data_IF_812444153563
#
_entry.id   IF_812444153563
#
_cell.length_a   1.000
_cell.length_b   1.000
_cell.length_c   1.000
_cell.angle_alpha   90.00
_cell.angle_beta   90.00
_cell.angle_gamma   90.00
#
_symmetry.space_group_name_H-M   'P 1'
#
loop_
_entity.id
_entity.type
_entity.pdbx_description
1 polymer ?
#
# COMPACT_ATOMS: atom_id res chain seq x y z
N UNK A 1 -0.57 26.19 -0.59
CA UNK A 1 -0.75 27.19 0.45
C UNK A 1 -1.83 26.38 1.95
N UNK A 2 -2.97 26.10 1.46
CA UNK A 2 -3.53 25.67 2.26
C UNK A 2 -3.39 24.01 3.37
N UNK A 3 -1.72 23.42 2.75
CA UNK A 3 -1.57 22.68 3.51
C UNK A 3 -0.06 22.93 4.05
N UNK A 4 0.29 24.02 4.33
CA UNK A 4 0.99 24.66 4.54
C UNK A 4 2.82 24.01 3.95
N UNK A 5 2.48 23.91 2.78
CA UNK A 5 3.62 22.71 2.11
C UNK A 5 3.95 23.99 0.77
N UNK A 6 4.94 24.82 0.79
CA UNK A 6 5.22 25.60 -0.21
C UNK A 6 7.03 25.00 -0.86
N UNK A 7 6.21 24.20 -1.83
CA UNK A 7 7.47 23.61 -2.72
C UNK A 7 7.47 24.15 -4.56
N UNK A 8 8.26 25.21 -4.61
CA UNK A 8 7.81 25.79 -6.40
C UNK A 8 8.50 24.07 -7.07
N UNK A 9 8.04 24.15 -8.14
CA UNK A 9 8.70 23.06 -9.16
C UNK A 9 9.61 23.01 -9.60
N UNK A 10 10.38 24.27 -9.79
CA UNK A 10 12.42 24.16 -10.27
C UNK A 10 12.79 23.88 -8.84
N UNK A 11 12.66 24.30 -7.55
CA UNK A 11 13.08 23.51 -6.66
C UNK A 11 13.20 22.06 -6.90
N UNK A 12 12.31 21.25 -7.39
CA UNK A 12 11.90 20.00 -7.14
C UNK A 12 12.51 19.40 -8.22
N UNK A 13 12.59 19.97 -9.44
CA UNK A 13 13.14 19.74 -10.59
C UNK A 13 15.11 19.82 -10.13
N UNK A 14 15.21 21.07 -9.72
CA UNK A 14 16.63 21.22 -9.35
C UNK A 14 17.43 19.43 -8.09
N UNK A 15 16.47 19.25 -7.37
CA UNK A 15 16.79 18.48 -6.14
C UNK A 15 16.40 17.01 -6.95
N UNK A 16 15.96 16.87 -8.19
CA UNK A 16 15.91 15.07 -8.66
C UNK A 16 16.73 15.40 -9.68
N UNK A 17 17.48 16.07 -10.24
CA UNK A 17 18.68 15.99 -11.37
C UNK A 17 19.98 16.44 -10.05
N UNK A 18 19.81 16.80 -9.60
CA UNK A 18 20.97 16.31 -8.08
C UNK A 18 21.21 15.39 -7.61
N UNK A 19 20.10 14.37 -7.80
CA UNK A 19 20.13 12.95 -6.62
C UNK A 19 20.58 12.56 -8.77
N UNK A 20 19.99 12.54 -9.68
CA UNK A 20 20.56 11.71 -10.66
C UNK A 20 22.09 12.17 -11.28
N UNK A 21 22.88 13.33 -10.59
CA UNK A 21 24.24 13.63 -11.03
C UNK A 21 25.17 12.89 -10.08
N UNK A 22 24.53 12.58 -8.46
CA UNK A 22 25.16 11.82 -7.83
C UNK A 22 25.06 10.51 -7.42
N UNK A 23 24.35 9.83 -8.43
CA UNK A 23 24.23 7.87 -8.91
C UNK A 23 23.20 7.67 -8.43
N UNK A 24 21.96 8.45 -8.06
CA UNK A 24 21.01 8.05 -7.16
C UNK A 24 20.17 7.03 -8.52
N UNK A 25 20.14 6.38 -7.93
CA UNK A 25 18.42 4.92 -8.90
C UNK A 25 16.87 5.23 -8.00
N UNK A 26 16.56 4.58 -9.18
CA UNK A 26 14.89 4.57 -8.56
C UNK A 26 14.50 5.63 -7.57
N UNK A 27 14.43 7.09 -8.14
CA UNK A 27 13.58 8.07 -7.49
C UNK A 27 12.91 7.99 -7.18
N UNK A 28 12.18 8.39 -6.17
CA UNK A 28 10.99 7.65 -6.05
C UNK A 28 9.84 9.49 -5.49
N UNK A 29 8.65 9.86 -6.34
CA UNK A 29 7.91 10.96 -6.17
C UNK A 29 6.65 10.71 -5.71
N UNK A 30 6.36 11.39 -4.73
CA UNK A 30 5.10 11.37 -3.47
C UNK A 30 4.02 12.12 -4.07
N UNK A 31 3.00 12.18 -4.55
CA UNK A 31 1.84 12.86 -4.84
C UNK A 31 0.67 12.58 -3.58
N UNK A 32 -0.01 13.19 -3.89
CA UNK A 32 -1.72 13.47 -2.58
C UNK A 32 -2.34 13.96 -3.36
N UNK A 33 -3.33 13.01 -3.78
CA UNK A 33 -4.55 13.43 -3.90
C UNK A 33 -5.94 13.38 -3.50
N UNK A 34 -6.75 14.48 -3.45
CA UNK A 34 -7.98 14.58 -2.59
C UNK A 34 -7.98 16.09 -1.50
N UNK A 35 -6.65 16.67 -1.32
CA UNK A 35 -6.32 17.70 -0.67
C UNK A 35 -7.01 19.07 -0.80
N UNK A 36 -7.12 19.83 -0.23
CA UNK A 36 -8.48 20.92 -0.42
C UNK A 36 -7.89 21.77 -1.83
N UNK A 37 -9.10 21.99 -2.88
CA UNK A 37 -9.20 23.14 -3.73
C UNK A 37 -8.23 21.83 -4.85
N UNK A 38 -8.17 21.00 -4.88
CA UNK A 38 -7.97 19.85 -6.18
C UNK A 38 -9.12 19.44 -6.82
N UNK A 39 -9.17 19.67 -7.90
CA UNK A 39 -9.72 19.29 -9.37
C UNK A 39 -9.09 18.44 -10.40
N UNK A 40 -10.08 17.47 -10.51
CA UNK A 40 -9.18 16.77 -12.08
C UNK A 40 -8.29 17.28 -13.25
N UNK A 41 -9.11 18.62 -13.24
CA UNK A 41 -8.09 20.07 -14.11
C UNK A 41 -7.02 20.04 -13.24
N UNK A 42 -6.83 20.59 -12.25
CA UNK A 42 -5.75 20.66 -11.33
C UNK A 42 -4.53 19.92 -11.15
N UNK A 43 -5.46 18.84 -11.01
CA UNK A 43 -4.34 17.55 -10.45
C UNK A 43 -3.29 17.26 -11.50
N UNK A 44 -4.35 17.01 -13.09
CA UNK A 44 -3.70 16.44 -14.59
C UNK A 44 -2.41 17.83 -14.31
N UNK A 45 -2.93 18.92 -14.66
CA UNK A 45 -1.70 19.70 -14.59
C UNK A 45 -0.27 19.24 -13.60
N UNK A 46 -0.16 18.87 -12.35
CA UNK A 46 0.14 18.27 -11.76
C UNK A 46 1.17 16.87 -12.20
N UNK A 47 -0.05 15.89 -12.57
CA UNK A 47 0.78 14.71 -13.36
C UNK A 47 1.48 15.04 -14.64
N UNK A 48 1.14 16.22 -15.05
CA UNK A 48 1.76 16.36 -16.44
C UNK A 48 3.27 16.91 -15.97
N UNK A 49 3.69 17.49 -14.99
CA UNK A 49 4.68 18.16 -14.96
C UNK A 49 5.70 17.16 -14.04
N UNK A 50 4.98 16.19 -12.95
CA UNK A 50 5.34 14.70 -12.77
C UNK A 50 6.26 14.03 -13.92
N UNK A 51 5.57 13.54 -14.79
CA UNK A 51 5.94 13.06 -15.78
C UNK A 51 7.03 13.51 -16.71
N UNK A 52 7.55 15.09 -16.47
CA UNK A 52 8.60 15.77 -17.36
C UNK A 52 9.47 15.62 -16.64
N UNK A 53 9.39 15.42 -15.34
CA UNK A 53 10.38 15.08 -14.70
C UNK A 53 11.42 13.65 -14.42
N UNK A 54 10.07 12.97 -14.98
CA UNK A 54 10.59 11.44 -15.49
C UNK A 54 10.93 10.57 -14.24
N UNK A 55 10.27 10.83 -13.08
CA UNK A 55 10.81 9.72 -12.13
C UNK A 55 10.88 8.23 -11.70
N UNK A 56 11.70 7.81 -11.71
CA UNK A 56 11.54 6.07 -11.71
C UNK A 56 10.16 5.32 -10.96
N UNK A 57 10.27 5.91 -9.88
CA UNK A 57 8.87 5.53 -8.73
C UNK A 57 8.15 6.51 -8.70
N UNK A 58 6.42 6.55 -8.76
CA UNK A 58 5.36 7.40 -7.98
C UNK A 58 4.57 6.55 -7.34
N UNK A 59 4.50 7.27 -6.30
CA UNK A 59 3.24 6.78 -5.17
C UNK A 59 2.07 7.84 -4.82
N UNK A 60 0.95 7.77 -5.58
CA UNK A 60 0.09 8.66 -5.59
C UNK A 60 -1.18 8.70 -4.45
N UNK A 61 -0.88 8.86 -3.70
CA UNK A 61 -1.59 8.71 -2.09
C UNK A 61 -3.05 9.29 -2.32
N UNK A 62 -4.10 8.66 -1.49
CA UNK A 62 -5.65 9.24 -1.11
C UNK A 62 -5.14 10.08 -0.18
N UNK A 63 -5.26 11.67 -0.30
CA UNK A 63 -6.10 11.85 1.43
C UNK A 63 -6.66 11.49 2.08
N UNK A 64 -6.71 10.77 3.16
CA UNK A 64 -7.22 10.92 4.41
C UNK A 64 -7.49 11.70 5.59
N UNK A 65 -9.34 12.14 5.18
CA UNK A 65 -9.39 13.18 6.19
C UNK A 65 -9.94 12.16 7.66
N UNK A 66 -9.02 12.56 9.03
CA UNK A 66 -9.17 12.08 10.14
C UNK A 66 -9.24 12.70 11.17
N UNK A 67 -9.62 13.84 10.77
CA UNK A 67 -9.12 15.41 12.72
C UNK A 67 -9.21 14.27 13.91
N UNK A 68 -10.42 13.12 13.61
CA UNK A 68 -10.23 12.66 15.41
C UNK A 68 -8.63 12.27 15.58
N UNK A 69 -7.93 11.60 14.81
CA UNK A 69 -6.46 11.01 14.76
C UNK A 69 -5.45 11.79 14.59
N UNK A 70 -5.97 12.93 13.69
CA UNK A 70 -5.27 14.14 13.50
C UNK A 70 -5.55 15.51 13.76
N UNK A 71 -5.31 16.08 14.49
CA UNK A 71 -6.61 17.25 15.20
C UNK A 71 -6.26 18.42 14.11
N UNK A 72 -5.01 18.26 13.73
CA UNK A 72 -4.14 19.55 12.74
C UNK A 72 -5.04 19.53 11.94
N UNK A 73 -5.79 18.67 10.83
CA UNK A 73 -6.33 18.59 9.61
C UNK A 73 -7.78 19.36 10.07
N UNK A 74 -8.32 19.36 11.28
CA UNK A 74 -9.21 20.71 11.81
C UNK A 74 -9.07 21.69 10.81
N UNK A 75 -7.60 22.59 10.95
CA UNK A 75 -7.17 23.59 10.37
C UNK A 75 -7.38 23.77 8.65
N UNK A 76 -7.59 22.57 7.92
CA UNK A 76 -8.09 22.57 6.68
C UNK A 76 -9.33 23.16 6.24
N UNK A 77 -9.25 23.45 5.38
CA UNK A 77 -11.49 24.30 4.81
C UNK A 77 -12.00 23.30 4.17
N UNK A 78 -12.75 22.52 4.88
CA UNK A 78 -13.18 21.33 5.02
C UNK A 78 -14.47 21.37 3.83
N UNK A 79 -15.38 22.40 3.41
CA UNK A 79 -16.04 22.76 2.21
C UNK A 79 -15.29 22.93 0.51
N UNK A 80 -13.41 23.01 1.24
CA UNK A 80 -12.40 22.72 -0.05
C UNK A 80 -12.18 21.62 -0.30
N UNK A 81 -12.18 20.31 0.31
CA UNK A 81 -12.44 19.36 0.12
C UNK A 81 -12.93 18.96 -0.98
N UNK A 82 -12.24 17.69 -1.64
CA UNK A 82 -12.79 17.79 -3.56
C UNK A 82 -14.34 16.27 -2.38
N UNK A 83 -15.20 16.23 -3.44
CA UNK A 83 -15.98 15.41 -3.11
C UNK A 83 -15.88 13.75 -3.51
N UNK A 84 -16.11 12.60 -2.87
CA UNK A 84 -15.88 11.24 -2.90
C UNK A 84 -15.72 10.81 -4.60
N UNK A 85 -16.92 11.57 -5.72
CA UNK A 85 -16.49 11.59 -7.04
C UNK A 85 -15.71 11.64 -8.02
N UNK A 86 -15.29 13.31 -7.20
CA UNK A 86 -14.10 14.15 -8.05
C UNK A 86 -12.48 13.19 -7.22
N UNK A 87 -12.46 12.51 -6.37
CA UNK A 87 -11.47 12.00 -5.93
C UNK A 87 -11.10 10.24 -6.62
N UNK A 88 -12.54 9.87 -7.38
CA UNK A 88 -12.35 8.81 -8.25
C UNK A 88 -11.94 9.39 -9.82
N UNK A 89 -12.78 10.22 -10.67
CA UNK A 89 -12.29 11.07 -11.35
C UNK A 89 -10.46 11.68 -11.25
N UNK A 90 -9.85 12.13 -10.60
CA UNK A 90 -9.07 12.23 -10.42
C UNK A 90 -7.84 10.95 -9.78
N UNK A 91 -8.54 9.83 -9.56
CA UNK A 91 -7.60 8.87 -9.53
C UNK A 91 -7.64 8.02 -10.77
N UNK A 92 -8.65 7.66 -11.53
CA UNK A 92 -8.94 7.12 -13.01
C UNK A 92 -8.10 8.17 -13.68
N UNK A 93 -7.92 9.26 -13.68
CA UNK A 93 -7.37 10.42 -14.90
C UNK A 93 -5.55 10.05 -14.39
N UNK A 94 -5.28 9.67 -13.01
CA UNK A 94 -3.84 9.39 -12.41
C UNK A 94 -3.53 8.00 -13.21
N UNK A 95 -4.02 6.92 -13.02
CA UNK A 95 -3.82 5.58 -13.35
C UNK A 95 -3.81 5.88 -14.99
N UNK A 96 -4.51 6.60 -15.92
CA UNK A 96 -4.89 6.45 -17.47
C UNK A 96 -3.36 6.96 -17.88
N UNK A 97 -2.87 8.69 -17.38
CA UNK A 97 -1.66 9.52 -17.49
C UNK A 97 -0.52 9.22 -17.22
N UNK A 98 -0.42 7.98 -16.22
CA UNK A 98 0.61 7.73 -15.93
C UNK A 98 0.67 6.25 -16.49
N UNK A 99 -0.34 5.48 -17.01
CA UNK A 99 0.17 4.07 -17.65
C UNK A 99 0.56 5.00 -19.44
N UNK A 100 -0.42 5.90 -19.75
CA UNK A 100 0.21 6.23 -21.21
C UNK A 100 1.78 6.96 -21.55
N UNK A 101 2.25 7.54 -19.90
CA UNK A 101 3.25 7.87 -19.83
C UNK A 101 4.47 6.68 -20.05
N UNK A 102 4.10 5.52 -20.12
CA UNK A 102 5.32 4.26 -19.87
C UNK A 102 5.12 3.88 -18.46
N UNK A 103 4.69 4.19 -17.54
CA UNK A 103 4.66 3.45 -16.04
C UNK A 103 3.50 2.20 -16.25
N UNK A 104 4.02 1.41 -15.27
CA UNK A 104 3.38 -0.03 -14.98
C UNK A 104 2.84 0.89 -13.60
N UNK A 105 1.54 0.24 -13.50
CA UNK A 105 0.68 0.30 -12.44
C UNK A 105 0.71 -0.28 -11.41
N UNK A 106 1.50 -0.80 -10.29
CA UNK A 106 1.77 -1.66 -9.79
C UNK A 106 0.87 -2.56 -8.76
N UNK A 107 0.32 -1.41 -8.28
CA UNK A 107 -1.08 -1.51 -7.43
C UNK A 107 -0.94 -0.74 -6.35
N UNK A 108 -2.14 -0.58 -5.87
CA UNK A 108 -2.85 0.21 -5.01
C UNK A 108 -2.93 1.81 -5.27
N UNK A 109 -1.90 2.49 -4.96
CA UNK A 109 -1.06 3.70 -5.15
C UNK A 109 0.07 3.79 -5.84
N UNK A 110 1.10 2.88 -6.10
CA UNK A 110 2.32 2.64 -6.77
C UNK A 110 2.79 2.72 -8.24
N UNK A 111 3.28 3.49 -9.13
CA UNK A 111 3.85 3.42 -10.21
C UNK A 111 5.26 3.13 -10.35
N UNK A 112 5.56 2.11 -11.00
CA UNK A 112 7.48 2.43 -11.49
C UNK A 112 7.25 2.23 -13.19
N UNK A 113 8.58 2.40 -13.62
CA UNK A 113 9.13 2.26 -15.31
C UNK A 113 8.61 0.78 -15.43
N UNK A 114 8.77 0.01 -16.49
CA UNK A 114 8.72 -1.79 -16.65
C UNK A 114 9.92 -1.85 -16.53
N UNK A 115 10.95 -1.34 -16.84
CA UNK A 115 12.63 -1.84 -16.20
C UNK A 115 12.82 -1.96 -14.99
N UNK A 116 11.77 -0.97 -13.85
CA UNK A 116 12.47 -1.22 -12.26
C UNK A 116 12.21 -3.10 -11.95
N UNK A 117 12.89 -2.73 -10.67
CA UNK A 117 13.04 -4.05 -9.88
C UNK A 117 11.72 -4.72 -9.20
N UNK A 118 10.65 -3.24 -8.97
CA UNK A 118 9.54 -4.01 -8.53
C UNK A 118 8.58 -4.17 -9.23
N UNK A 119 8.37 -3.69 -10.90
CA UNK A 119 7.88 -4.17 -11.91
C UNK A 119 8.14 -5.52 -12.61
N UNK A 120 9.58 -5.57 -12.49
CA UNK A 120 10.06 -6.96 -13.21
C UNK A 120 9.52 -7.82 -11.64
N UNK A 121 9.72 -7.82 -10.85
CA UNK A 121 9.38 -9.08 -9.80
C UNK A 121 7.66 -9.30 -9.56
N UNK A 122 7.22 -8.64 -10.02
CA UNK A 122 5.31 -8.29 -9.91
C UNK A 122 5.51 -9.87 -11.48
N UNK A 123 5.38 -9.09 -11.89
CA UNK A 123 5.71 -10.05 -13.73
C UNK A 123 6.14 -11.51 -13.47
N UNK A 124 7.40 -11.74 -12.15
CA UNK A 124 7.41 -12.53 -11.87
C UNK A 124 6.72 -13.55 -10.90
N UNK A 125 5.52 -13.10 -9.92
CA UNK A 125 5.02 -13.34 -9.10
C UNK A 125 5.96 -13.42 -7.31
N UNK A 126 6.98 -12.21 -7.45
CA UNK A 126 7.58 -12.60 -6.65
C UNK A 126 7.79 -11.12 -6.04
N UNK A 127 6.98 -9.81 -6.15
CA UNK A 127 6.60 -9.05 -5.56
C UNK A 127 6.31 -9.64 -4.31
N UNK A 128 6.90 -8.52 -3.16
CA UNK A 128 6.52 -8.58 -1.76
C UNK A 128 5.79 -7.09 -1.11
N UNK A 129 5.98 -6.94 0.21
CA UNK A 129 5.27 -6.34 0.90
C UNK A 129 5.75 -5.99 2.15
N UNK A 130 6.72 -4.62 2.64
CA UNK A 130 6.47 -5.14 4.03
C UNK A 130 6.08 -3.37 4.86
N UNK A 131 6.28 -3.29 5.97
CA UNK A 131 5.79 -1.66 6.54
C UNK A 131 6.18 -0.61 5.46
N UNK A 132 7.38 -0.71 4.99
CA UNK A 132 7.85 0.65 4.04
C UNK A 132 6.73 0.46 2.32
N UNK A 133 6.54 0.04 2.45
CA UNK A 133 5.94 -0.89 1.14
C UNK A 133 6.82 -1.95 -0.10
N UNK A 134 6.56 -1.99 -1.34
CA UNK A 134 6.53 -3.02 -2.38
C UNK A 134 8.43 -2.82 -2.15
N UNK A 135 9.14 -4.76 -2.07
CA UNK A 135 10.04 -4.77 -2.26
C UNK A 135 10.05 -5.82 -2.52
N UNK A 136 11.70 -6.66 -3.41
CA UNK A 136 11.91 -7.94 -4.13
C UNK A 136 12.52 -8.32 -2.92
N UNK A 137 12.96 -7.85 -1.79
CA UNK A 137 13.19 -8.72 -0.73
C UNK A 137 12.21 -9.49 0.09
N UNK A 138 11.58 -10.88 -0.23
CA UNK A 138 10.90 -11.64 0.70
C UNK A 138 11.95 -12.51 1.79
N UNK A 139 10.94 -12.95 2.97
CA UNK A 139 11.63 -13.38 4.07
C UNK A 139 13.22 -12.83 4.78
N UNK A 140 13.66 -11.30 4.67
CA UNK A 140 14.16 -10.66 5.45
C UNK A 140 13.59 -10.10 6.47
N UNK A 141 14.11 -9.92 7.58
CA UNK A 141 13.96 -9.45 8.81
C UNK A 141 14.19 -8.05 8.52
N UNK A 142 13.17 -7.26 9.58
CA UNK A 142 12.92 -6.05 8.78
C UNK A 142 13.44 -5.62 10.61
N UNK A 143 14.20 -4.45 11.28
CA UNK A 143 14.61 -4.20 12.31
C UNK A 143 14.49 -2.67 12.29
N UNK A 144 13.18 -2.40 12.95
CA UNK A 144 12.49 -0.98 13.17
C UNK A 144 13.39 0.24 14.68
N UNK A 145 14.24 1.16 13.93
CA UNK A 145 15.16 1.58 15.14
C UNK A 145 14.16 2.87 15.14
N UNK A 146 14.16 3.42 16.46
CA UNK A 146 13.25 4.91 16.57
C UNK A 146 12.11 4.73 17.55
N UNK A 147 11.66 6.21 17.88
CA UNK A 147 9.98 6.01 18.31
C UNK A 147 8.95 5.49 17.08
N UNK A 148 8.08 4.98 17.49
CA UNK A 148 6.94 4.53 16.69
C UNK A 148 7.12 3.41 15.46
N UNK A 149 8.61 2.72 15.57
CA UNK A 149 8.59 1.82 14.87
C UNK A 149 8.53 0.61 14.83
N UNK A 150 8.44 -0.32 13.69
CA UNK A 150 7.46 -1.73 13.46
C UNK A 150 8.98 -2.24 13.05
N UNK A 151 9.20 -3.54 13.73
CA UNK A 151 9.48 -4.35 13.00
C UNK A 151 8.90 -5.80 12.67
N UNK A 152 9.94 -6.72 11.94
CA UNK A 152 9.15 -7.94 11.00
C UNK A 152 10.12 -8.61 11.18
N UNK A 153 10.27 -9.94 12.46
CA UNK A 153 10.70 -10.96 12.61
C UNK A 153 10.13 -12.19 11.57
N UNK A 154 10.75 -13.33 11.32
CA UNK A 154 10.14 -14.64 10.83
C UNK A 154 8.57 -15.05 11.37
N UNK A 155 8.71 -14.80 12.70
CA UNK A 155 7.31 -14.90 13.47
C UNK A 155 6.82 -14.07 13.84
N UNK A 156 7.25 -12.99 13.70
CA UNK A 156 6.81 -11.70 14.51
C UNK A 156 6.34 -10.78 14.67
N UNK A 157 5.54 -9.71 14.75
CA UNK A 157 5.63 -8.01 15.33
C UNK A 157 6.26 -7.61 15.73
N UNK A 158 7.08 -6.43 16.11
CA UNK A 158 6.77 -5.48 17.19
C UNK A 158 6.97 -4.01 16.90
N UNK A 159 6.81 -3.35 17.66
CA UNK A 159 6.35 -1.61 17.33
C UNK A 159 7.44 -1.04 18.77
N UNK A 160 8.04 -0.33 18.70
CA UNK A 160 8.72 0.88 19.67
C UNK A 160 7.69 1.66 20.48
N UNK A 161 8.20 2.40 21.53
CA UNK A 161 7.02 3.07 22.23
C UNK A 161 7.39 4.05 21.18
N UNK A 162 5.77 4.46 20.93
CA UNK A 162 5.23 5.73 20.01
C UNK A 162 5.72 7.08 20.62
N UNK A 163 6.00 7.45 22.24
CA UNK A 163 5.65 8.71 22.30
C UNK A 163 7.75 8.53 22.50
N UNK A 164 8.42 9.84 22.57
CA UNK A 164 10.08 10.07 22.65
C UNK A 164 10.63 9.76 23.86
N UNK A 165 9.04 10.14 25.21
CA UNK A 165 9.43 10.32 26.56
C UNK A 165 10.09 8.73 26.40
N UNK A 166 8.81 8.04 26.31
CA UNK A 166 8.78 6.57 26.82
C UNK A 166 9.75 5.68 26.25
N UNK A 167 10.04 6.19 24.87
CA UNK A 167 11.52 5.64 24.23
C UNK A 167 12.46 5.89 24.71
N UNK A 168 12.84 7.04 25.36
CA UNK A 168 14.77 7.33 25.29
C UNK A 168 14.29 7.00 27.09
N UNK A 169 13.33 7.05 27.95
CA UNK A 169 13.42 6.40 29.49
C UNK A 169 13.77 4.79 29.50
N UNK A 170 12.92 4.14 27.96
CA UNK A 170 13.44 2.70 28.24
C UNK A 170 14.73 2.39 27.91
N UNK A 171 15.19 3.16 26.89
CA UNK A 171 16.88 3.14 26.35
C UNK A 171 18.16 3.64 27.56
N UNK A 172 17.63 4.39 28.36
CA UNK A 172 18.17 5.12 29.60
C UNK A 172 18.33 4.26 30.65
N UNK A 173 17.25 3.18 30.53
CA UNK A 173 16.95 2.01 32.05
C UNK A 173 18.27 0.67 31.47
N UNK A 174 18.68 1.02 29.81
CA UNK A 174 19.18 0.05 29.55
C UNK A 174 18.69 -1.25 28.86
N UNK A 175 16.98 -1.03 28.41
CA UNK A 175 16.24 -2.04 27.96
C UNK A 175 15.70 -1.54 26.25
N UNK A 176 15.44 -2.86 25.71
CA UNK A 176 15.04 -2.66 23.76
C UNK A 176 13.25 -1.84 24.47
N UNK A 177 13.22 -1.04 23.49
CA UNK A 177 11.94 -0.18 23.63
C UNK A 177 10.88 -0.52 22.87
N UNK A 178 10.99 -1.76 22.88
CA UNK A 178 9.21 -2.25 22.60
C UNK A 178 8.20 -2.21 23.14
N UNK A 179 7.45 -1.71 22.97
CA UNK A 179 5.78 -1.32 23.12
C UNK A 179 5.24 -2.83 23.27
N UNK A 180 5.06 -3.21 22.38
CA UNK A 180 4.01 -4.68 21.87
C UNK A 180 4.61 -5.31 20.98
N UNK A 181 4.21 -6.49 20.98
CA UNK A 181 4.28 -7.23 19.84
C UNK A 181 3.66 -8.42 19.43
N UNK A 182 2.90 -9.19 18.48
CA UNK A 182 2.47 -9.92 17.94
C UNK A 182 3.16 -11.35 17.39
N UNK A 183 3.07 -12.56 18.35
CA UNK A 183 3.26 -13.53 17.74
C UNK A 183 2.63 -14.38 16.47
N UNK A 184 2.64 -15.09 15.75
CA UNK A 184 2.06 -15.48 14.28
C UNK A 184 1.61 -16.91 14.70
N UNK A 185 0.81 -17.36 14.69
CA UNK A 185 0.58 -18.66 14.30
C UNK A 185 0.16 -19.13 13.00
N UNK A 186 -0.13 -20.62 12.88
CA UNK A 186 -0.23 -21.08 11.61
C UNK A 186 -0.67 -20.99 10.75
N UNK A 187 -2.20 -20.22 10.97
CA UNK A 187 -3.40 -19.62 10.44
C UNK A 187 -2.65 -18.36 9.82
N UNK A 188 -2.25 -17.80 10.81
CA UNK A 188 -1.37 -16.31 9.95
C UNK A 188 -0.24 -16.24 9.17
N UNK A 189 0.71 -17.38 8.95
CA UNK A 189 1.59 -17.79 8.33
C UNK A 189 0.69 -18.40 7.08
N UNK A 190 -0.48 -18.69 6.84
CA UNK A 190 -1.02 -19.28 5.58
C UNK A 190 -1.68 -17.71 4.81
N UNK A 191 -2.68 -17.25 5.77
CA UNK A 191 -3.18 -16.21 5.45
C UNK A 191 -2.31 -14.89 4.96
N UNK A 192 -1.66 -14.72 5.80
CA UNK A 192 0.11 -13.72 5.59
C UNK A 192 0.01 -13.68 3.83
N UNK A 193 0.27 -15.28 3.55
CA UNK A 193 1.09 -15.47 2.37
C UNK A 193 0.34 -15.26 1.03
N UNK A 194 -0.92 -15.84 1.45
CA UNK A 194 -2.13 -15.69 0.38
C UNK A 194 -2.91 -13.50 0.19
N UNK A 195 -2.71 -13.67 1.32
CA UNK A 195 -2.96 -11.15 1.00
C UNK A 195 -1.53 -11.27 0.76
N UNK A 196 -0.52 -11.62 0.71
CA UNK A 196 0.42 -10.87 -0.21
C UNK A 196 0.67 -11.14 -1.34
N UNK A 197 0.20 -12.71 -1.76
CA UNK A 197 0.46 -12.76 -2.94
C UNK A 197 -0.95 -12.25 -4.02
N UNK A 198 -2.36 -11.67 -3.33
CA UNK A 198 -3.08 -10.96 -4.04
C UNK A 198 -2.69 -9.58 -3.59
N UNK A 199 -2.30 -9.09 -2.50
CA UNK A 199 -2.30 -7.40 -2.40
C UNK A 199 -0.47 -7.09 -4.04
N UNK A 200 0.38 -7.80 -3.75
CA UNK A 200 1.69 -7.32 -5.01
C UNK A 200 1.58 -8.24 -6.25
N UNK A 201 1.29 -9.14 -6.06
CA UNK A 201 1.08 -10.56 -7.52
C UNK A 201 0.09 -10.72 -8.22
N UNK A 202 -1.24 -10.20 -7.58
CA UNK A 202 -2.68 -9.61 -8.30
C UNK A 202 -2.79 -11.13 -8.77
N UNK A 203 -3.03 -11.77 -7.52
CA UNK A 203 -3.77 -13.15 -7.32
C UNK A 203 -2.87 -13.99 -6.57
N UNK A 204 -3.31 -15.21 -6.89
CA UNK A 204 -3.06 -16.37 -6.21
C UNK A 204 -3.06 -17.83 -6.74
N UNK A 205 -1.92 -18.88 -6.60
CA UNK A 205 -1.57 -19.61 -7.16
C UNK A 205 -1.86 -20.99 -6.11
N UNK A 206 -2.78 -21.34 -5.80
CA UNK A 206 -3.26 -22.63 -4.79
C UNK A 206 -2.10 -24.08 -4.45
N UNK A 207 -1.81 -24.47 -5.86
CA UNK A 207 -0.24 -25.24 -5.63
C UNK A 207 0.66 -24.56 -4.90
N UNK A 208 0.91 -23.50 -4.98
CA UNK A 208 2.18 -22.60 -4.62
C UNK A 208 1.60 -22.89 -2.78
N UNK A 209 0.58 -22.45 -2.43
CA UNK A 209 0.03 -22.06 -0.79
C UNK A 209 0.10 -23.34 -0.56
N UNK A 210 -0.65 -24.50 -1.03
CA UNK A 210 -0.59 -26.16 -1.01
C UNK A 210 0.84 -27.21 -0.50
N UNK A 211 1.94 -26.36 -1.14
CA UNK A 211 3.25 -26.71 -1.69
C UNK A 211 3.24 -26.50 -0.24
N UNK A 212 3.42 -25.21 0.29
CA UNK A 212 4.51 -24.31 1.29
C UNK A 212 4.43 -24.79 2.55
N UNK A 213 2.74 -24.95 3.09
CA UNK A 213 2.16 -25.16 4.13
C UNK A 213 1.48 -26.83 4.47
N UNK A 214 1.21 -27.60 3.01
CA UNK A 214 0.91 -28.84 3.27
C UNK A 214 -0.70 -29.17 3.69
N UNK A 215 -1.52 -28.42 2.98
CA UNK A 215 -2.94 -28.12 3.15
C UNK A 215 -3.41 -28.30 1.58
N UNK A 216 -4.77 -28.39 1.71
CA UNK A 216 -5.72 -28.51 0.70
C UNK A 216 -6.39 -27.01 0.46
N UNK A 217 -6.10 -26.23 -0.83
CA UNK A 217 -6.22 -24.73 -0.56
C UNK A 217 -7.79 -24.61 -0.43
N UNK A 218 -8.88 -25.38 -1.44
CA UNK A 218 -9.94 -25.17 -1.37
C UNK A 218 -11.11 -25.50 -0.45
N UNK A 219 -10.40 -26.86 0.30
CA UNK A 219 -10.92 -26.92 1.81
C UNK A 219 -10.89 -26.43 2.74
N UNK A 220 -9.40 -25.67 2.84
CA UNK A 220 -8.97 -24.87 3.88
C UNK A 220 -9.39 -23.19 3.88
N UNK A 221 -9.70 -23.10 2.57
CA UNK A 221 -10.26 -21.86 2.43
C UNK A 221 -11.99 -21.63 1.51
N UNK A 222 -12.43 -22.74 1.97
CA UNK A 222 -14.02 -22.82 1.48
C UNK A 222 -14.94 -21.78 1.46
N UNK A 223 -14.75 -21.21 2.74
CA UNK A 223 -16.02 -19.89 3.31
C UNK A 223 -15.10 -18.92 2.67
N UNK A 224 -13.54 -18.49 2.89
CA UNK A 224 -13.31 -17.71 1.95
C UNK A 224 -13.62 -17.61 0.26
N UNK A 225 -13.47 -18.47 -0.50
CA UNK A 225 -13.77 -18.81 -1.64
C UNK A 225 -15.38 -18.61 -1.99
N UNK A 226 -16.65 -18.96 -0.90
CA UNK A 226 -17.88 -18.85 -1.31
C UNK A 226 -18.41 -17.01 -0.77
N UNK A 227 -17.50 -16.69 0.24
CA UNK A 227 -17.36 -15.01 0.09
C UNK A 227 -16.58 -14.43 -0.84
N UNK A 228 -16.19 -15.09 -1.99
CA UNK A 228 -15.54 -14.27 -2.66
C UNK A 228 -16.36 -14.24 -4.47
N UNK A 229 -17.82 -15.04 -4.53
CA UNK A 229 -18.20 -15.49 -5.43
C UNK A 229 -19.08 -14.19 -5.77
N UNK A 230 -19.76 -13.49 -4.98
CA UNK A 230 -20.14 -11.81 -5.49
C UNK A 230 -19.17 -10.93 -6.03
N UNK A 231 -17.98 -11.14 -5.82
CA UNK A 231 -16.79 -9.90 -6.63
C UNK A 231 -16.23 -10.66 -7.33
N UNK A 232 -16.41 -12.14 -7.89
CA UNK A 232 -16.60 -12.95 -9.35
C UNK A 232 -17.63 -12.78 -10.06
N UNK A 233 -18.56 -12.57 -9.47
CA UNK A 233 -19.92 -12.29 -10.32
C UNK A 233 -19.87 -10.64 -10.67
N UNK A 234 -19.28 -9.82 -9.66
CA UNK A 234 -19.13 -8.40 -10.13
C UNK A 234 -17.81 -8.10 -11.12
N UNK A 235 -16.83 -9.12 -11.61
CA UNK A 235 -15.87 -9.07 -12.39
C UNK A 235 -14.48 -8.69 -12.09
N UNK A 236 -14.84 -8.64 -10.48
CA UNK A 236 -13.23 -8.06 -10.17
C UNK A 236 -12.57 -8.99 -9.85
N UNK A 237 -12.95 -10.28 -9.92
CA UNK A 237 -11.61 -11.29 -9.83
C UNK A 237 -12.13 -12.44 -10.56
N UNK A 238 -11.40 -13.42 -10.88
CA UNK A 238 -11.94 -14.73 -11.65
C UNK A 238 -11.12 -15.52 -10.37
N UNK A 239 -12.04 -16.77 -10.21
CA UNK A 239 -11.44 -18.18 -9.32
C UNK A 239 -11.31 -19.20 -10.20
N UNK A 240 -10.14 -19.39 -10.69
CA UNK A 240 -10.04 -20.77 -12.07
C UNK A 240 -9.98 -21.78 -11.03
N UNK A 241 -9.31 -23.22 -11.70
CA UNK A 241 -9.35 -24.23 -10.84
C UNK A 241 -8.13 -24.22 -9.92
N UNK A 242 -7.28 -24.16 -10.10
CA UNK A 242 -5.85 -23.65 -9.30
C UNK A 242 -5.26 -22.45 -8.97
N UNK A 243 -6.24 -21.63 -8.97
CA UNK A 243 -5.74 -19.97 -8.78
C UNK A 243 -6.81 -18.91 -8.87
N UNK A 244 -6.80 -17.82 -8.25
CA UNK A 244 -7.25 -16.92 -8.33
C UNK A 244 -6.62 -15.77 -8.44
N UNK A 245 -7.16 -15.13 -9.68
CA UNK A 245 -7.37 -13.85 -10.39
C UNK A 245 -7.76 -12.38 -9.75
N UNK A 246 -6.86 -11.43 -9.79
CA UNK A 246 -7.75 -10.05 -9.86
C UNK A 246 -7.68 -9.27 -11.33
N UNK A 247 -8.78 -8.89 -11.74
CA UNK A 247 -8.95 -8.66 -13.27
C UNK A 247 -9.09 -6.88 -12.76
N UNK A 248 -8.59 -6.02 -13.78
CA UNK A 248 -8.22 -4.76 -14.32
C UNK A 248 -8.61 -3.87 -13.12
N UNK A 249 -10.57 -4.12 -13.29
CA UNK A 249 -11.30 -3.33 -12.68
C UNK A 249 -11.04 -4.00 -10.80
N UNK A 250 -10.86 -5.13 -10.48
CA UNK A 250 -10.18 -5.50 -9.02
C UNK A 250 -9.33 -4.89 -8.37
N UNK A 251 -8.18 -4.32 -9.36
CA UNK A 251 -7.40 -4.06 -8.73
C UNK A 251 -7.57 -2.36 -8.17
N UNK A 252 -8.59 -2.12 -8.24
CA UNK A 252 -8.77 -0.55 -7.45
C UNK A 252 -9.51 -0.61 -5.92
N UNK A 253 -10.15 -2.70 -6.09
CA UNK A 253 -10.31 -2.62 -4.68
C UNK A 253 -10.00 -4.34 -4.38
N UNK A 254 -8.57 -3.71 -4.12
CA UNK A 254 -7.77 -5.11 -4.13
C UNK A 254 -7.89 -5.35 -2.55
N UNK A 255 -7.70 -4.36 -2.13
CA UNK A 255 -7.97 -4.55 -0.76
C UNK A 255 -9.28 -5.26 0.03
N UNK A 256 -10.07 -4.85 -0.42
CA UNK A 256 -11.63 -6.02 -0.19
C UNK A 256 -11.51 -7.12 -0.66
N UNK A 257 -10.99 -7.78 -1.81
CA UNK A 257 -10.52 -8.65 -1.82
C UNK A 257 -9.74 -9.73 -0.87
N UNK A 258 -8.58 -8.74 -0.55
CA UNK A 258 -7.39 -9.18 0.48
C UNK A 258 -7.92 -9.49 1.95
N UNK A 259 -9.31 -8.58 2.20
CA UNK A 259 -9.87 -8.62 3.50
C UNK A 259 -10.27 -10.33 3.85
N UNK A 260 -11.33 -10.97 2.89
CA UNK A 260 -12.13 -11.91 2.59
C UNK A 260 -11.00 -12.69 3.75
N UNK A 261 -9.98 -13.04 3.44
CA UNK A 261 -8.44 -13.87 3.65
C UNK A 261 -8.06 -13.45 5.59
N UNK A 262 -8.71 -12.42 6.20
CA UNK A 262 -8.16 -11.60 7.28
C UNK A 262 -9.29 -12.54 8.12
N UNK A 263 -8.54 -13.15 8.99
CA UNK A 263 -9.71 -14.07 9.74
C UNK A 263 -9.43 -12.62 11.76
N UNK A 264 -8.57 -11.92 11.37
CA UNK A 264 -9.01 -11.17 12.61
C UNK A 264 -9.54 -9.95 12.50
N UNK A 265 -9.60 -9.66 11.24
CA UNK A 265 -11.41 -8.82 10.52
C UNK A 265 -12.91 -9.06 11.26
N UNK A 266 -12.82 -10.33 10.66
CA UNK A 266 -13.76 -11.08 11.58
C UNK A 266 -14.21 -10.96 13.05
N UNK A 267 -13.50 -11.28 13.86
CA UNK A 267 -12.87 -11.25 15.47
C UNK A 267 -13.87 -9.69 15.59
N UNK A 268 -13.27 -8.74 14.35
CA UNK A 268 -13.23 -7.42 14.98
C UNK A 268 -14.69 -6.59 13.95
N UNK A 269 -15.50 -7.26 13.28
CA UNK A 269 -16.51 -6.57 12.62
C UNK A 269 -17.41 -6.72 13.97
N UNK A 270 -17.49 -7.69 15.09
CA UNK A 270 -18.25 -7.19 16.57
C UNK A 270 -17.67 -5.80 16.72
N UNK A 271 -16.84 -5.10 16.56
CA UNK A 271 -15.85 -3.77 17.15
C UNK A 271 -15.44 -2.86 15.82
N UNK A 272 -16.64 -1.91 15.25
CA UNK A 272 -16.14 -1.49 14.09
C UNK A 272 -15.33 -0.32 13.71
N UNK A 273 -13.79 -0.24 12.94
CA UNK A 273 -13.12 0.84 12.82
C UNK A 273 -13.16 0.96 11.21
N UNK A 274 -13.19 1.93 10.30
CA UNK A 274 -12.97 2.44 8.95
C UNK A 274 -13.75 1.69 7.56
N UNK A 275 -14.22 2.29 6.75
CA UNK A 275 -14.92 1.99 5.36
C UNK A 275 -14.12 2.05 4.19
N UNK A 276 -14.17 0.96 3.75
CA UNK A 276 -13.06 0.96 2.40
C UNK A 276 -14.06 1.96 1.61
N UNK A 277 -13.31 2.69 0.78
CA UNK A 277 -13.95 3.19 -0.14
C UNK A 277 -15.11 2.19 -1.30
#
# INVERSE_FOLDING_TARGET
>A
QAVNRIQPYELIKEKIEKLREAGFESINVDLIYGLPYQTKESFEKTVEKVIELNPDRIAAYSFAYIPQVKPHQQLLPKDALPSPEEKLKILEMIIDKFQSAGYVYIGMDHFAKPEDELAVAQRKGELWRNFQGYTTKKGVELLGFGATSIGMLYDSYFQNWKTLRDYNKTIDEGRIPVFRGYVLNEDDFIRREVIMDIMCNLGVEFPKIERMFGINFREYFARELEELKEMEEDGLIKVEEDRIRILPVGRLLIRNVAMVFDAHLRRKKELKFSRTI
#
